data_IF_348518356516
#
_entry.id   IF_348518356516
#
_cell.length_a   1.000
_cell.length_b   1.000
_cell.length_c   1.000
_cell.angle_alpha   90.00
_cell.angle_beta   90.00
_cell.angle_gamma   90.00
#
_symmetry.space_group_name_H-M   'P 1'
#
loop_
_entity.id
_entity.type
_entity.pdbx_description
1 polymer ?
#
# COMPACT_ATOMS: atom_id res chain seq x y z
N UNK A 1 -7.51 -8.54 49.11
CA UNK A 1 -6.88 -7.06 49.06
C UNK A 1 -6.54 -7.71 47.43
N UNK A 2 -5.80 -8.80 47.15
CA UNK A 2 -5.18 -9.16 45.75
C UNK A 2 -6.16 -8.75 44.16
N UNK A 3 -7.52 -9.70 44.88
CA UNK A 3 -8.34 -9.50 44.00
C UNK A 3 -8.92 -8.18 43.29
N UNK A 4 -9.15 -7.13 44.23
CA UNK A 4 -9.25 -5.79 43.75
C UNK A 4 -8.11 -4.83 42.78
N UNK A 5 -6.75 -5.21 43.29
CA UNK A 5 -5.49 -4.96 42.56
C UNK A 5 -5.71 -5.51 40.91
N UNK A 6 -5.55 -6.49 40.96
CA UNK A 6 -5.68 -7.33 39.73
C UNK A 6 -7.16 -6.55 38.32
N UNK A 7 -8.32 -6.69 39.45
CA UNK A 7 -9.69 -5.77 38.36
C UNK A 7 -9.32 -4.57 37.96
N UNK A 8 -8.71 -3.73 39.26
CA UNK A 8 -8.38 -2.37 38.51
C UNK A 8 -7.41 -1.98 37.58
N UNK A 9 -6.29 -2.92 37.39
CA UNK A 9 -5.48 -3.26 36.49
C UNK A 9 -5.82 -3.53 35.11
N UNK A 10 -6.82 -4.55 35.20
CA UNK A 10 -7.58 -4.99 33.66
C UNK A 10 -8.65 -4.06 33.37
N UNK A 11 -9.24 -3.00 33.84
CA UNK A 11 -9.90 -2.14 33.76
C UNK A 11 -9.22 -0.96 33.22
N UNK A 12 -7.54 -0.77 33.88
CA UNK A 12 -6.93 0.09 32.92
C UNK A 12 -6.69 -0.34 31.81
N UNK A 13 -6.04 -1.28 31.91
CA UNK A 13 -5.76 -2.05 30.28
C UNK A 13 -6.47 -2.45 29.21
N UNK A 14 -8.05 -2.53 29.76
CA UNK A 14 -9.03 -2.68 28.91
C UNK A 14 -9.55 -1.16 28.44
N UNK A 15 -9.63 -1.12 26.98
CA UNK A 15 -10.16 0.72 26.84
C UNK A 15 -11.38 0.34 27.23
N UNK A 16 -11.94 1.62 27.37
CA UNK A 16 -13.63 1.76 27.48
C UNK A 16 -14.28 1.95 26.42
N UNK A 17 -15.16 1.07 26.45
CA UNK A 17 -15.76 1.20 24.80
C UNK A 17 -16.99 2.20 24.69
N UNK A 18 -16.83 3.07 25.66
CA UNK A 18 -17.72 4.55 25.69
C UNK A 18 -17.06 5.74 24.52
N UNK A 19 -16.10 5.04 23.74
CA UNK A 19 -15.26 6.37 22.73
C UNK A 19 -16.15 6.58 21.65
N UNK A 20 -16.78 7.60 21.81
CA UNK A 20 -17.76 8.13 20.86
C UNK A 20 -16.66 8.47 19.66
N UNK A 21 -16.31 7.95 18.43
CA UNK A 21 -15.61 7.67 17.64
C UNK A 21 -15.85 9.06 16.52
N UNK A 22 -15.52 10.20 16.52
CA UNK A 22 -16.10 11.78 15.72
C UNK A 22 -15.73 11.04 14.58
N UNK A 23 -17.04 11.41 13.60
CA UNK A 23 -16.85 10.60 11.87
C UNK A 23 -16.31 11.40 11.15
N UNK A 24 -15.54 12.92 11.48
CA UNK A 24 -14.34 13.40 11.16
C UNK A 24 -12.97 12.74 10.61
N UNK A 25 -12.99 12.19 12.21
CA UNK A 25 -11.14 11.71 12.77
C UNK A 25 -11.54 10.37 11.57
N UNK A 26 -12.51 9.02 11.64
CA UNK A 26 -12.59 7.99 11.15
C UNK A 26 -12.01 8.31 9.39
N UNK A 27 -13.23 9.23 8.83
CA UNK A 27 -13.08 9.53 7.55
C UNK A 27 -11.63 10.13 7.03
N UNK A 28 -11.03 11.19 7.93
CA UNK A 28 -9.60 11.48 7.66
C UNK A 28 -8.58 10.10 7.65
N UNK A 29 -8.65 9.15 8.71
CA UNK A 29 -7.65 8.34 9.22
C UNK A 29 -7.93 7.21 8.27
N UNK A 30 -9.20 6.94 7.44
CA UNK A 30 -9.53 5.96 6.52
C UNK A 30 -9.35 6.48 5.07
N UNK A 31 -9.22 7.50 4.91
CA UNK A 31 -8.65 8.47 3.65
C UNK A 31 -7.27 7.89 3.89
N UNK A 32 -6.14 8.50 4.83
CA UNK A 32 -5.12 8.63 4.89
C UNK A 32 -4.37 6.89 4.50
N UNK A 33 -4.85 5.75 5.29
CA UNK A 33 -4.75 4.70 5.22
C UNK A 33 -4.99 4.07 3.49
N UNK A 34 -5.91 4.59 3.02
CA UNK A 34 -5.93 4.14 1.51
C UNK A 34 -4.72 4.67 0.60
N UNK A 35 -4.86 5.93 1.02
CA UNK A 35 -3.28 6.83 0.48
C UNK A 35 -2.31 6.10 0.98
N UNK A 36 -1.81 5.42 1.95
CA UNK A 36 -0.54 4.53 2.37
C UNK A 36 -0.71 3.38 1.59
N UNK A 37 -1.90 2.54 1.57
CA UNK A 37 -2.05 1.03 0.56
C UNK A 37 -2.05 1.39 -0.86
N UNK A 38 -2.40 2.61 -1.35
CA UNK A 38 -1.89 2.72 -2.46
C UNK A 38 -0.62 2.71 -2.58
N UNK A 39 0.28 3.79 -2.17
CA UNK A 39 1.56 3.69 -2.07
C UNK A 39 2.96 2.39 -1.71
N UNK A 40 2.11 1.67 -0.70
CA UNK A 40 2.83 -0.07 -1.01
C UNK A 40 2.46 -0.68 -1.93
N UNK A 41 1.58 -0.39 -2.32
CA UNK A 41 0.99 -1.49 -3.53
C UNK A 41 1.76 -0.64 -4.92
N UNK A 42 2.17 0.82 -5.06
CA UNK A 42 3.37 1.37 -6.05
C UNK A 42 4.53 0.96 -6.22
N UNK A 43 4.87 1.07 -4.44
CA UNK A 43 6.52 0.95 -4.21
C UNK A 43 6.40 -0.79 -4.82
N UNK A 44 5.91 -1.76 -4.59
CA UNK A 44 5.61 -3.03 -4.72
C UNK A 44 5.68 -3.29 -6.42
N UNK A 45 4.62 -2.76 -6.79
CA UNK A 45 4.76 -2.75 -8.15
C UNK A 45 5.60 -2.64 -9.24
N UNK A 46 6.24 -1.09 -8.62
CA UNK A 46 7.48 -0.42 -9.10
C UNK A 46 8.71 -1.84 -9.03
N UNK A 47 8.53 -1.86 -8.12
CA UNK A 47 9.71 -3.08 -7.34
C UNK A 47 9.96 -4.59 -8.63
N UNK A 48 8.81 -4.64 -8.50
CA UNK A 48 8.11 -5.75 -9.92
C UNK A 48 8.62 -5.49 -10.80
N UNK A 49 8.15 -4.66 -11.86
CA UNK A 49 8.46 -4.11 -12.96
C UNK A 49 10.02 -3.35 -13.16
N UNK A 50 10.76 -3.70 -12.36
CA UNK A 50 12.00 -3.20 -12.15
C UNK A 50 12.80 -4.50 -13.02
N UNK A 51 12.53 -5.64 -11.47
CA UNK A 51 13.10 -7.03 -11.86
C UNK A 51 12.56 -7.55 -13.40
N UNK A 52 11.51 -7.38 -13.87
CA UNK A 52 11.11 -7.40 -15.16
C UNK A 52 11.74 -6.83 -16.19
N UNK A 53 12.38 -5.20 -16.17
CA UNK A 53 12.67 -4.49 -17.03
C UNK A 53 14.22 -4.80 -17.22
N UNK A 54 14.73 -4.91 -15.89
CA UNK A 54 15.97 -5.47 -15.79
C UNK A 54 17.13 -6.67 -17.02
N UNK A 55 15.98 -7.72 -17.24
CA UNK A 55 16.61 -8.66 -18.39
C UNK A 55 16.53 -8.02 -19.58
N UNK A 56 15.22 -7.80 -19.76
CA UNK A 56 14.78 -6.94 -21.05
C UNK A 56 15.73 -6.16 -21.54
N UNK A 57 16.40 -5.19 -20.49
CA UNK A 57 16.83 -3.98 -20.97
C UNK A 57 18.46 -5.02 -21.11
N UNK A 58 19.03 -5.23 -20.06
CA UNK A 58 20.45 -6.45 -20.86
C UNK A 58 20.33 -6.98 -22.33
N UNK A 59 18.99 -7.74 -22.43
CA UNK A 59 18.72 -8.67 -23.82
C UNK A 59 18.83 -7.20 -24.80
N UNK A 60 18.34 -6.12 -24.21
CA UNK A 60 18.23 -5.03 -25.75
C UNK A 60 19.70 -4.58 -26.19
N UNK A 61 20.52 -4.26 -25.08
CA UNK A 61 21.39 -3.87 -24.50
C UNK A 61 22.90 -5.09 -25.55
N UNK A 62 22.57 -6.11 -25.23
CA UNK A 62 23.46 -7.00 -25.84
C UNK A 62 23.08 -6.60 -27.30
N UNK A 63 21.73 -6.77 -27.83
CA UNK A 63 21.32 -6.87 -29.54
C UNK A 63 21.51 -5.34 -29.81
N UNK A 64 21.77 -4.52 -29.07
CA UNK A 64 22.15 -3.28 -30.10
C UNK A 64 23.71 -2.83 -29.98
N UNK A 65 24.48 -2.99 -28.87
CA UNK A 65 25.75 -2.47 -28.71
C UNK A 65 26.44 -3.68 -29.17
N UNK A 66 26.43 -5.21 -28.72
CA UNK A 66 27.05 -6.69 -28.98
C UNK A 66 28.42 -6.15 -27.68
N UNK A 67 27.79 -5.44 -26.66
CA UNK A 67 28.37 -5.08 -25.36
C UNK A 67 27.95 -5.26 -24.26
N UNK A 68 28.22 -5.88 -23.05
CA UNK A 68 27.50 -6.29 -21.30
C UNK A 68 27.31 -5.04 -20.30
N UNK A 69 27.95 -3.73 -21.22
CA UNK A 69 28.24 -3.08 -19.85
C UNK A 69 26.79 -2.17 -19.99
N UNK A 70 26.31 -2.24 -18.72
CA UNK A 70 24.75 -1.30 -18.22
C UNK A 70 25.74 -0.26 -17.97
N UNK A 71 26.67 0.94 -19.04
CA UNK A 71 27.11 2.40 -19.05
C UNK A 71 26.00 3.06 -19.29
N UNK A 72 24.87 2.24 -20.16
CA UNK A 72 23.63 3.82 -20.74
C UNK A 72 22.67 3.96 -19.93
N UNK A 73 22.61 5.51 -20.06
CA UNK A 73 21.82 5.90 -18.71
C UNK A 73 19.66 5.37 -19.44
N UNK A 74 19.33 4.80 -18.37
CA UNK A 74 17.92 4.49 -18.55
C UNK A 74 17.35 4.89 -19.31
N UNK A 75 16.43 4.11 -20.49
CA UNK A 75 16.02 4.88 -21.33
C UNK A 75 14.90 6.13 -21.00
N UNK A 76 14.46 7.07 -21.21
CA UNK A 76 13.07 7.60 -21.17
C UNK A 76 12.17 6.97 -21.42
N UNK A 77 12.26 6.02 -22.20
CA UNK A 77 11.16 5.40 -22.80
C UNK A 77 10.44 4.02 -21.42
N UNK A 78 11.49 4.12 -20.96
CA UNK A 78 11.75 2.86 -19.76
C UNK A 78 11.08 3.49 -18.39
N UNK A 79 11.43 4.90 -18.15
CA UNK A 79 10.84 5.58 -17.02
C UNK A 79 9.38 6.05 -17.57
N UNK A 80 9.23 6.33 -18.10
CA UNK A 80 7.91 6.46 -19.09
C UNK A 80 6.80 5.33 -18.90
N UNK A 81 6.99 4.19 -19.61
CA UNK A 81 6.28 3.00 -19.22
C UNK A 81 6.09 2.49 -17.68
N UNK A 82 7.15 2.89 -17.25
CA UNK A 82 6.88 2.55 -15.70
C UNK A 82 5.68 3.59 -14.92
N UNK A 83 6.03 4.58 -15.64
CA UNK A 83 4.50 5.95 -15.14
C UNK A 83 3.32 5.32 -15.62
N UNK A 84 3.36 5.14 -16.96
CA UNK A 84 2.20 4.64 -17.18
C UNK A 84 1.95 3.27 -16.89
N UNK A 85 2.58 2.27 -16.38
CA UNK A 85 2.31 1.28 -15.87
C UNK A 85 1.28 1.26 -14.51
N UNK A 86 1.88 2.20 -13.89
CA UNK A 86 1.57 3.12 -12.62
C UNK A 86 0.11 3.84 -12.70
N UNK A 87 -0.27 4.67 -13.46
CA UNK A 87 -1.18 4.82 -13.79
C UNK A 87 -2.42 4.23 -14.28
N UNK A 88 -2.31 3.44 -15.33
CA UNK A 88 -3.23 2.67 -15.50
C UNK A 88 -3.24 1.05 -14.32
N UNK A 89 -2.49 1.07 -13.58
CA UNK A 89 -2.98 0.32 -12.22
C UNK A 89 -3.43 0.89 -11.77
N UNK A 90 -3.47 1.96 -11.53
CA UNK A 90 -3.99 2.95 -10.47
C UNK A 90 -5.43 2.78 -10.75
N UNK A 91 -5.84 3.33 -11.78
CA UNK A 91 -7.05 3.49 -12.74
C UNK A 91 -7.84 2.14 -12.52
N UNK A 92 -7.33 0.90 -12.60
CA UNK A 92 -7.67 -0.12 -13.22
C UNK A 92 -7.87 -1.05 -11.65
N UNK A 93 -7.42 -1.09 -10.54
CA UNK A 93 -7.30 -1.39 -9.32
C UNK A 93 -7.66 -0.44 -8.54
N UNK A 94 -7.80 0.77 -7.98
CA UNK A 94 -8.46 1.80 -7.62
C UNK A 94 -9.76 1.35 -7.10
N UNK A 95 -10.39 1.35 -8.08
CA UNK A 95 -11.56 1.24 -7.54
C UNK A 95 -12.32 -0.65 -6.74
N UNK A 96 -11.22 -1.58 -6.44
CA UNK A 96 -11.12 -2.59 -5.80
C UNK A 96 -10.43 -2.23 -4.68
N UNK A 97 -9.16 -1.14 -4.62
CA UNK A 97 -8.91 -1.22 -3.50
C UNK A 97 -10.10 -0.28 -2.38
N UNK A 98 -10.57 0.71 -2.87
CA UNK A 98 -11.41 1.67 -2.34
C UNK A 98 -12.90 0.65 -1.84
N UNK A 99 -13.04 -0.19 -2.40
CA UNK A 99 -14.44 -0.96 -2.13
C UNK A 99 -13.70 -1.91 -0.86
N UNK A 100 -12.48 -2.56 -0.95
CA UNK A 100 -12.09 -3.57 -0.35
C UNK A 100 -11.84 -3.09 0.86
N UNK A 101 -11.12 -1.77 1.17
CA UNK A 101 -10.89 -1.53 2.63
C UNK A 101 -12.44 -0.69 2.65
N UNK A 102 -13.18 0.05 1.79
CA UNK A 102 -14.59 0.34 2.47
C UNK A 102 -15.48 -0.95 3.27
N UNK A 103 -15.37 -2.07 2.70
CA UNK A 103 -16.38 -3.27 3.00
C UNK A 103 -15.39 -4.11 3.98
N UNK A 104 -14.54 -4.49 3.63
CA UNK A 104 -13.75 -5.24 4.53
C UNK A 104 -13.35 -4.83 5.56
N UNK A 105 -13.25 -3.67 6.17
CA UNK A 105 -12.73 -3.09 6.99
C UNK A 105 -13.67 -2.26 8.08
N UNK A 106 -14.57 -2.42 7.96
CA UNK A 106 -16.00 -1.69 7.73
C UNK A 106 -17.04 -2.85 8.02
N UNK A 107 -17.03 -4.12 8.14
CA UNK A 107 -17.66 -4.95 9.30
C UNK A 107 -17.45 -4.55 10.62
N UNK A 108 -17.85 -3.26 11.14
CA UNK A 108 -18.13 -3.28 12.05
C UNK A 108 -19.12 -3.42 12.70
N UNK A 109 -18.50 -5.23 13.42
CA UNK A 109 -19.20 -5.98 14.40
C UNK A 109 -19.59 -5.21 15.65
N UNK A 110 -21.07 -4.42 15.51
CA UNK A 110 -21.45 -3.65 16.96
C UNK A 110 -21.94 -5.41 18.10
N UNK A 111 -21.06 -5.89 18.06
CA UNK A 111 -21.30 -6.98 19.30
C UNK A 111 -20.58 -7.91 19.11
N UNK A 112 -19.30 -8.20 19.92
CA UNK A 112 -19.21 -9.00 21.03
C UNK A 112 -17.63 -8.26 21.84
#
# INVERSE_FOLDING_TARGET
>A
SASLEVRSFIDWFLPNGDRIEDPHTIKLFSTIQVFTACFAGFAHGANDVSNAIAPLTALVAIYKDKNARQEGEVPIYILLYGVFAICVGLWTLGHRVIRTVGTNMSEINPAT
#
